data_IF_491002936211
#
_entry.id   IF_491002936211
#
_cell.length_a   1.000
_cell.length_b   1.000
_cell.length_c   1.000
_cell.angle_alpha   90.00
_cell.angle_beta   90.00
_cell.angle_gamma   90.00
#
_symmetry.space_group_name_H-M   'P 1'
#
loop_
_entity.id
_entity.type
_entity.pdbx_description
1 polymer ?
#
# COMPACT_ATOMS: atom_id res chain seq x y z
N UNK A 1 3.22 -1.35 -37.83
CA UNK A 1 4.21 -2.43 -36.73
C UNK A 1 4.22 -1.36 -35.73
N UNK A 2 3.33 -0.64 -34.23
CA UNK A 2 3.22 -0.18 -33.60
C UNK A 2 3.51 -0.78 -32.13
N UNK A 3 3.81 -1.52 -31.79
CA UNK A 3 3.50 -2.24 -30.45
C UNK A 3 4.32 -0.77 -29.68
N UNK A 4 2.95 -0.62 -28.90
CA UNK A 4 2.87 0.91 -27.75
C UNK A 4 2.71 -0.84 -27.11
N UNK A 5 4.15 -1.26 -26.01
CA UNK A 5 3.80 -1.80 -25.03
C UNK A 5 3.45 -0.69 -23.95
N UNK A 6 2.01 -0.94 -23.98
CA UNK A 6 1.11 -0.29 -22.47
C UNK A 6 1.87 -1.25 -21.46
N UNK A 7 3.04 -0.79 -20.96
CA UNK A 7 3.78 -1.64 -19.73
C UNK A 7 3.73 -1.01 -18.71
N UNK A 8 2.62 -0.21 -18.35
CA UNK A 8 2.82 0.12 -16.74
C UNK A 8 1.60 -0.14 -15.89
N UNK A 9 1.50 -1.76 -15.82
CA UNK A 9 0.83 -2.33 -14.91
C UNK A 9 2.27 -1.81 -13.65
N UNK A 10 2.18 -1.01 -13.57
CA UNK A 10 3.30 -0.14 -12.22
C UNK A 10 3.26 -1.44 -11.38
N UNK A 11 4.36 -2.36 -11.57
CA UNK A 11 4.41 -3.61 -10.29
C UNK A 11 4.19 -2.98 -8.99
N UNK A 12 2.89 -3.50 -8.00
CA UNK A 12 2.80 -3.26 -7.15
C UNK A 12 3.71 -3.17 -5.89
N UNK A 13 4.00 -1.92 -5.15
CA UNK A 13 5.13 -1.79 -4.15
C UNK A 13 4.92 -2.96 -3.28
N UNK A 14 6.22 -3.74 -2.96
CA UNK A 14 6.35 -4.89 -2.01
C UNK A 14 5.31 -4.31 -0.92
N UNK A 15 5.77 -2.92 0.06
CA UNK A 15 4.92 -2.43 1.08
C UNK A 15 3.46 -2.43 0.70
N UNK A 16 3.11 -2.12 -0.17
CA UNK A 16 1.77 -2.04 -0.25
C UNK A 16 0.90 -3.38 -0.57
N UNK A 17 1.61 -4.20 -1.01
CA UNK A 17 0.99 -6.00 -1.37
C UNK A 17 1.26 -6.14 0.22
N UNK A 18 1.93 -6.22 0.74
CA UNK A 18 2.51 -6.52 2.78
C UNK A 18 1.15 -6.00 3.41
N UNK A 19 1.10 -4.56 3.37
CA UNK A 19 0.23 -3.83 4.10
C UNK A 19 -1.32 -4.16 3.89
N UNK A 20 -1.49 -4.07 2.64
CA UNK A 20 -3.31 -5.02 1.87
C UNK A 20 -3.07 -6.26 2.84
N UNK A 21 -2.18 -7.25 3.05
CA UNK A 21 -2.62 -8.70 3.56
C UNK A 21 -2.71 -8.58 5.28
N UNK A 22 -1.92 -7.31 5.65
CA UNK A 22 -1.25 -7.54 7.13
C UNK A 22 -2.90 -6.53 8.15
N UNK A 23 -3.73 -5.65 6.80
CA UNK A 23 -4.36 -5.25 7.20
C UNK A 23 -6.09 -6.12 6.92
N UNK A 24 -5.91 -6.94 6.56
CA UNK A 24 -6.95 -8.11 5.34
C UNK A 24 -8.16 -7.34 4.66
N UNK A 25 -7.25 -6.21 3.79
CA UNK A 25 -8.10 -5.66 2.66
C UNK A 25 -7.94 -6.29 1.16
N UNK A 26 -9.40 -6.68 0.77
CA UNK A 26 -9.55 -7.06 -0.25
C UNK A 26 -9.06 -6.22 -1.49
N UNK A 27 -7.88 -6.66 -2.08
CA UNK A 27 -7.44 -5.62 -3.47
C UNK A 27 -8.69 -5.40 -4.40
N UNK A 28 -9.41 -6.76 -4.36
CA UNK A 28 -10.05 -7.08 -5.67
C UNK A 28 -11.53 -6.00 -5.56
N UNK A 29 -11.41 -5.44 -4.27
CA UNK A 29 -13.05 -4.57 -4.33
C UNK A 29 -12.25 -3.45 -4.22
N UNK A 30 -11.27 -2.64 -4.26
CA UNK A 30 -10.53 -1.49 -4.03
C UNK A 30 -10.50 -0.79 -5.47
N UNK A 31 -11.54 0.70 -5.75
CA UNK A 31 -11.43 1.24 -6.45
C UNK A 31 -9.81 1.63 -7.76
N UNK A 32 -10.00 1.08 -8.79
CA UNK A 32 -8.55 1.20 -9.16
C UNK A 32 -7.30 2.37 -8.96
N UNK A 33 -8.01 3.61 -8.98
CA UNK A 33 -7.33 5.12 -8.90
C UNK A 33 -7.09 4.81 -7.79
N UNK A 34 -7.84 4.51 -6.87
CA UNK A 34 -7.54 4.22 -5.15
C UNK A 34 -6.21 3.21 -4.76
N UNK A 35 -5.65 2.51 -5.62
CA UNK A 35 -5.31 1.44 -5.65
C UNK A 35 -3.80 1.88 -6.45
N UNK A 36 -3.62 2.42 -7.68
CA UNK A 36 -2.69 3.33 -8.27
C UNK A 36 -2.15 4.47 -7.67
N UNK A 37 -3.14 5.14 -6.19
CA UNK A 37 -2.38 5.95 -5.69
C UNK A 37 -1.67 5.82 -4.09
N UNK A 38 -2.20 4.64 -4.02
CA UNK A 38 -1.95 4.54 -2.68
C UNK A 38 -0.38 3.70 -2.94
N UNK A 39 -0.81 3.06 -4.12
CA UNK A 39 0.92 2.28 -4.58
C UNK A 39 2.00 3.30 -5.11
N UNK A 40 1.45 4.50 -5.83
CA UNK A 40 2.75 5.68 -6.16
C UNK A 40 3.31 5.88 -4.46
N UNK A 41 2.55 6.12 -3.64
CA UNK A 41 3.07 6.77 -2.21
C UNK A 41 3.97 5.68 -1.96
N UNK A 42 3.37 4.24 -1.81
CA UNK A 42 4.13 3.41 -0.96
C UNK A 42 5.44 2.92 -1.71
N UNK A 43 5.65 3.71 -2.83
CA UNK A 43 6.97 3.54 -3.92
C UNK A 43 7.82 4.72 -3.43
N UNK A 44 7.76 5.56 -3.02
CA UNK A 44 8.44 6.69 -3.15
C UNK A 44 8.26 7.32 -1.32
N UNK A 45 8.16 6.49 -0.40
CA UNK A 45 7.84 6.48 0.91
C UNK A 45 8.94 7.00 1.62
N UNK A 46 9.10 8.18 2.16
CA UNK A 46 10.12 8.22 3.13
C UNK A 46 10.24 7.63 4.41
N UNK A 47 9.11 7.27 5.06
CA UNK A 47 8.99 6.04 5.82
C UNK A 47 8.59 4.85 5.93
N UNK A 48 9.66 4.48 4.65
CA UNK A 48 9.51 2.72 4.61
C UNK A 48 10.13 2.06 5.43
N UNK A 49 10.91 2.62 5.86
CA UNK A 49 11.94 1.43 7.19
C UNK A 49 11.36 1.27 8.39
N UNK A 50 10.45 1.90 8.93
CA UNK A 50 8.97 2.28 9.55
C UNK A 50 7.86 1.74 9.62
N UNK A 51 7.32 1.05 8.29
CA UNK A 51 6.74 0.65 7.44
C UNK A 51 6.99 -0.76 7.78
N UNK A 52 8.01 -1.16 7.23
CA UNK A 52 9.10 -2.32 7.24
C UNK A 52 9.13 -2.97 8.96
N UNK A 53 9.25 -2.42 9.18
CA UNK A 53 9.35 -2.66 11.34
C UNK A 53 8.28 -2.63 11.99
N UNK A 54 6.79 -1.95 11.37
CA UNK A 54 5.58 -2.37 11.59
C UNK A 54 4.98 -3.85 10.68
N UNK A 55 5.14 -3.77 9.59
CA UNK A 55 5.02 -4.84 9.03
C UNK A 55 5.42 -6.13 9.49
N UNK A 56 6.91 -6.32 10.15
CA UNK A 56 7.00 -7.14 10.52
C UNK A 56 7.01 -7.31 11.71
N UNK A 57 6.09 -6.80 12.81
CA UNK A 57 5.73 -6.73 14.19
C UNK A 57 6.82 -6.96 15.03
N UNK A 58 8.02 -5.68 15.03
CA UNK A 58 8.97 -5.59 15.68
C UNK A 58 8.41 -5.25 17.01
N UNK A 59 9.37 -5.26 18.24
CA UNK A 59 8.92 -4.83 19.35
C UNK A 59 9.40 -3.15 19.42
N UNK A 60 8.33 -2.86 19.83
CA UNK A 60 8.37 -1.27 19.64
C UNK A 60 7.73 -0.65 18.19
N UNK A 61 7.69 -1.26 17.73
CA UNK A 61 7.18 -0.66 16.41
C UNK A 61 5.69 0.46 16.52
N UNK A 62 6.06 1.67 16.44
CA UNK A 62 4.67 2.69 16.13
C UNK A 62 4.05 1.91 15.22
N UNK A 63 2.84 2.21 16.06
CA UNK A 63 0.93 2.00 15.38
C UNK A 63 1.17 2.88 13.52
N UNK A 64 1.18 2.20 12.58
CA UNK A 64 0.96 3.15 11.10
C UNK A 64 0.29 4.03 10.99
N UNK A 65 -0.68 3.95 11.99
CA UNK A 65 -1.43 5.50 11.85
C UNK A 65 0.07 6.87 12.28
N UNK A 66 0.88 6.60 12.50
CA UNK A 66 1.53 7.55 12.81
C UNK A 66 2.95 8.06 11.94
N UNK A 67 2.95 7.32 10.67
CA UNK A 67 3.99 7.61 9.60
C UNK A 67 3.59 7.19 8.27
N UNK A 68 2.30 6.54 8.54
CA UNK A 68 1.63 5.69 6.75
C UNK A 68 1.17 6.94 6.42
N UNK A 69 1.78 7.28 5.14
CA UNK A 69 0.38 8.22 4.49
C UNK A 69 -0.87 8.07 3.94
N UNK A 70 -1.01 6.73 3.65
CA UNK A 70 -2.08 5.74 3.78
C UNK A 70 -2.81 5.46 4.30
N UNK A 71 -2.46 5.65 5.71
CA UNK A 71 -3.44 5.41 6.88
C UNK A 71 -5.10 5.45 7.20
N UNK A 72 -5.07 6.33 6.65
CA UNK A 72 -6.66 6.78 6.34
C UNK A 72 -7.23 6.08 5.24
N UNK A 73 -6.64 6.02 3.94
CA UNK A 73 -7.04 5.13 3.08
C UNK A 73 -7.41 3.31 3.49
N UNK A 74 -6.19 3.30 4.04
CA UNK A 74 -6.45 1.98 4.28
C UNK A 74 -7.67 1.45 5.58
N UNK A 75 -7.69 2.43 6.41
CA UNK A 75 -9.00 2.55 7.32
C UNK A 75 -10.32 3.05 6.77
N UNK A 76 -10.49 3.56 5.92
CA UNK A 76 -11.68 3.44 5.10
C UNK A 76 -11.88 2.29 3.98
N UNK A 77 -10.92 1.35 3.17
CA UNK A 77 -10.95 0.44 2.72
C UNK A 77 -11.34 -0.65 3.92
N UNK A 78 -10.75 -1.45 4.93
CA UNK A 78 -10.45 -2.02 5.65
C UNK A 78 -12.43 -2.20 6.47
N UNK A 79 -12.90 -0.91 6.37
CA UNK A 79 -14.32 -0.53 7.18
C UNK A 79 -15.40 -1.09 5.79
N UNK A 80 -14.81 -1.15 4.37
CA UNK A 80 -15.46 -1.87 3.41
C UNK A 80 -15.44 -3.37 3.06
N UNK A 81 -14.90 -3.72 3.29
CA UNK A 81 -14.91 -5.00 3.11
C UNK A 81 -15.46 -6.27 4.07
#
# INVERSE_FOLDING_TARGET
MVHLLESDDAAQSPLLREALKTLNIDSAHVPQDRMRLANARCRTCENADACFSWLAGLDGAQDYHWFCPNAQLFDGLAKAA
#
